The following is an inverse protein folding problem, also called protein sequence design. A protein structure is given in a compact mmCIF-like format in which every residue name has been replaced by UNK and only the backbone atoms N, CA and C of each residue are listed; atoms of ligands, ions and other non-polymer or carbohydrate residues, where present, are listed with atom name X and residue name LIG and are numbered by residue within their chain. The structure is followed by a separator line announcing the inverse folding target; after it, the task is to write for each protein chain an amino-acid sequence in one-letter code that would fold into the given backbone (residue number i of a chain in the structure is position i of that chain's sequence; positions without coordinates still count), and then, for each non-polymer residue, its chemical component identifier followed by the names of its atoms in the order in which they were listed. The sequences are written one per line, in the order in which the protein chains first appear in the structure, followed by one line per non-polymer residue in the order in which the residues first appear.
data_IF_849417305998
#
_entry.id   IF_849417305998
#
_cell.length_a   1.000
_cell.length_b   1.000
_cell.length_c   1.000
_cell.angle_alpha   90.00
_cell.angle_beta   90.00
_cell.angle_gamma   90.00
#
_symmetry.space_group_name_H-M   'P 1'
#
loop_
_entity.id
_entity.type
_entity.pdbx_description
1 polymer ?
#
# COMPACT_ATOMS: atom_id res chain seq x y z
N UNK A 1 -21.22 21.70 -8.60
CA UNK A 1 -21.58 20.27 -7.99
C UNK A 1 -21.29 19.53 -7.21
N UNK A 2 -20.01 19.43 -6.93
CA UNK A 2 -19.02 18.54 -6.48
C UNK A 2 -19.21 18.47 -4.31
N UNK A 3 -19.10 19.19 -3.96
CA UNK A 3 -19.17 19.28 -2.30
C UNK A 3 -20.25 18.47 -1.74
N UNK A 4 -21.42 18.96 -2.19
CA UNK A 4 -22.69 18.40 -1.37
C UNK A 4 -22.52 16.77 -1.38
N UNK A 5 -22.29 16.28 -2.86
CA UNK A 5 -22.55 14.79 -2.49
C UNK A 5 -21.19 14.02 -1.75
N UNK A 6 -20.06 15.02 -1.48
CA UNK A 6 -18.73 14.44 -0.64
C UNK A 6 -19.07 14.51 0.52
N UNK A 7 -19.93 15.43 1.15
CA UNK A 7 -20.14 15.57 2.38
C UNK A 7 -21.75 14.65 2.85
N UNK A 8 -22.40 14.28 2.28
CA UNK A 8 -23.04 13.19 2.09
C UNK A 8 -22.68 12.09 2.83
N UNK A 9 -21.45 11.12 1.78
CA UNK A 9 -20.72 10.46 2.47
C UNK A 9 -20.05 10.20 3.48
N UNK A 10 -19.96 11.43 4.24
CA UNK A 10 -19.47 12.17 5.97
C UNK A 10 -20.56 11.51 6.47
N UNK A 11 -21.87 11.38 6.22
CA UNK A 11 -22.57 11.26 7.28
C UNK A 11 -22.76 9.34 8.03
N UNK A 12 -22.80 9.59 9.03
CA UNK A 12 -22.33 8.62 10.10
C UNK A 12 -21.28 7.52 10.19
N UNK A 13 -20.27 7.90 9.14
CA UNK A 13 -18.88 7.93 9.60
C UNK A 13 -18.56 7.70 10.95
N UNK A 14 -17.26 6.57 10.89
CA UNK A 14 -16.05 6.75 12.37
C UNK A 14 -15.42 7.84 11.47
N UNK A 15 -15.32 8.67 12.87
CA UNK A 15 -14.33 9.78 12.68
C UNK A 15 -13.21 9.96 13.95
N UNK A 16 -11.75 9.75 13.53
CA UNK A 16 -11.19 9.30 14.94
C UNK A 16 -10.00 10.73 14.37
N UNK A 17 -9.69 11.18 15.46
CA UNK A 17 -8.72 12.25 15.90
C UNK A 17 -7.50 12.56 16.84
N UNK A 18 -6.55 13.19 16.22
CA UNK A 18 -4.98 12.78 16.57
C UNK A 18 -4.42 12.09 16.28
N UNK A 19 -2.74 12.36 16.33
CA UNK A 19 -1.87 11.69 15.04
C UNK A 19 -2.22 10.04 15.77
N UNK A 20 -1.69 9.51 16.77
CA UNK A 20 -1.54 8.22 17.22
C UNK A 20 -2.96 7.57 16.55
N UNK A 21 -4.02 8.01 16.67
CA UNK A 21 -4.96 7.14 16.45
C UNK A 21 -5.19 7.28 14.78
N UNK A 22 -5.76 8.54 14.55
CA UNK A 22 -5.51 8.61 13.38
C UNK A 22 -4.34 7.61 12.70
N UNK A 23 -3.23 7.22 12.96
CA UNK A 23 -2.16 6.34 12.30
C UNK A 23 -2.70 4.73 12.54
N UNK A 24 -2.91 4.57 13.60
CA UNK A 24 -3.48 3.26 13.93
C UNK A 24 -4.56 3.02 12.67
N UNK A 25 -5.91 3.55 12.80
CA UNK A 25 -6.97 3.46 11.89
C UNK A 25 -6.70 3.57 10.68
N UNK A 26 -5.60 4.22 10.09
CA UNK A 26 -5.15 4.44 8.89
C UNK A 26 -4.63 3.37 8.48
N UNK A 27 -3.74 2.67 9.24
CA UNK A 27 -3.28 1.00 8.53
C UNK A 27 -4.14 0.42 9.27
N UNK A 28 -5.01 -0.09 9.76
CA UNK A 28 -6.49 -0.80 10.05
C UNK A 28 -7.04 -0.76 8.50
N UNK A 29 -7.03 0.43 8.16
CA UNK A 29 -8.21 0.50 7.04
C UNK A 29 -7.63 0.08 5.43
N UNK A 30 -5.96 0.02 6.32
CA UNK A 30 -4.94 -0.22 4.74
C UNK A 30 -5.21 -1.97 4.89
N UNK A 31 -5.19 -2.42 5.98
CA UNK A 31 -4.99 -3.89 6.41
C UNK A 31 -6.38 -4.47 5.70
N UNK A 32 -7.20 -3.92 6.20
CA UNK A 32 -8.79 -4.67 6.19
C UNK A 32 -9.21 -4.44 4.31
N UNK A 33 -8.88 -3.61 3.81
CA UNK A 33 -9.05 -3.63 2.55
C UNK A 33 -8.11 -4.49 1.43
N UNK A 34 -6.90 -5.27 2.71
CA UNK A 34 -5.50 -5.75 1.88
C UNK A 34 -4.98 -4.73 0.93
N UNK A 35 -4.68 -3.84 1.09
CA UNK A 35 -3.38 -2.76 0.37
C UNK A 35 -2.17 -2.62 1.61
N UNK A 36 -1.07 -2.42 0.41
CA UNK A 36 -0.04 -2.04 1.15
C UNK A 36 0.00 -1.42 2.51
N UNK A 37 0.67 -1.39 3.38
CA UNK A 37 0.53 -1.06 5.19
C UNK A 37 1.44 0.57 4.69
N UNK A 38 2.52 0.46 3.95
CA UNK A 38 3.19 1.61 3.67
C UNK A 38 2.66 3.13 2.56
N UNK A 39 1.24 2.72 2.33
CA UNK A 39 0.79 3.43 0.92
C UNK A 39 0.80 4.47 1.30
N UNK A 40 0.45 5.15 2.75
CA UNK A 40 0.38 6.50 3.25
C UNK A 40 1.71 6.51 4.45
N UNK A 41 2.07 7.84 3.99
CA UNK A 41 3.08 9.03 5.10
C UNK A 41 1.91 9.11 6.08
N UNK A 42 1.71 8.72 6.98
CA UNK A 42 1.25 8.96 8.33
C UNK A 42 1.27 10.41 9.63
N UNK A 43 2.80 11.05 8.72
CA UNK A 43 2.81 12.27 9.49
C UNK A 43 1.94 12.87 9.13
N UNK A 44 1.99 14.10 10.82
CA UNK A 44 0.89 15.12 11.22
C UNK A 44 -0.30 15.16 11.21
N UNK A 45 -1.04 14.14 10.98
CA UNK A 45 -2.44 13.47 10.45
C UNK A 45 -3.25 13.81 11.96
N UNK A 46 -4.46 14.95 11.14
CA UNK A 46 -5.43 15.31 12.47
C UNK A 46 -6.72 14.69 12.61
N UNK A 47 -6.96 13.77 11.18
CA UNK A 47 -8.30 13.41 11.41
C UNK A 47 -8.14 11.88 10.54
N UNK A 48 -8.68 11.28 10.48
CA UNK A 48 -9.60 10.03 9.89
C UNK A 48 -10.87 9.75 10.04
N UNK A 49 -11.33 9.61 8.76
CA UNK A 49 -12.68 9.32 8.65
C UNK A 49 -13.15 8.00 7.92
N UNK A 50 -13.91 7.24 8.06
CA UNK A 50 -14.64 6.01 7.58
C UNK A 50 -15.83 5.40 7.34
N UNK A 51 -16.70 6.01 6.46
CA UNK A 51 -17.88 5.06 5.99
C UNK A 51 -17.99 4.03 5.59
N UNK A 52 -18.28 3.18 6.85
CA UNK A 52 -18.01 1.31 6.25
C UNK A 52 -19.40 0.84 5.17
N UNK A 53 -20.36 1.86 5.46
CA UNK A 53 -21.70 1.50 4.52
C UNK A 53 -21.60 2.20 2.76
N UNK A 54 -20.73 2.96 2.92
CA UNK A 54 -20.39 3.48 1.61
C UNK A 54 -19.04 3.08 1.08
N UNK A 55 -17.98 2.94 1.55
CA UNK A 55 -16.68 2.47 1.49
C UNK A 55 -15.92 4.08 1.46
N UNK A 56 -17.12 5.31 1.70
CA UNK A 56 -16.04 6.25 1.51
C UNK A 56 -15.20 6.80 2.52
N UNK A 57 -13.91 7.40 2.55
CA UNK A 57 -12.38 7.88 3.53
C UNK A 57 -12.06 9.17 3.61
N UNK A 58 -11.83 9.68 3.70
CA UNK A 58 -10.91 10.57 4.20
C UNK A 58 -9.71 10.80 5.33
N UNK A 59 -8.52 11.63 4.62
CA UNK A 59 -7.39 11.27 5.78
C UNK A 59 -7.20 13.21 5.55
N UNK A 60 -7.11 13.56 6.81
CA UNK A 60 -7.30 15.07 7.08
C UNK A 60 -5.54 15.11 7.37
N UNK A 61 -4.85 16.24 7.00
CA UNK A 61 -2.96 15.93 7.44
C UNK A 61 -3.26 18.00 7.63
N UNK A 62 -2.01 18.19 8.88
CA UNK A 62 -2.21 19.83 9.08
C UNK A 62 -1.27 20.26 7.63
N UNK A 63 -0.67 19.80 7.09
CA UNK A 63 -0.33 20.48 5.98
C UNK A 63 0.24 19.12 4.89
N UNK A 64 0.01 19.66 3.72
CA UNK A 64 0.32 18.35 2.31
C UNK A 64 1.49 18.40 2.34
N UNK A 65 1.88 17.16 2.09
CA UNK A 65 3.44 16.40 2.20
C UNK A 65 3.53 15.95 0.76
N UNK A 66 5.15 15.83 0.37
CA UNK A 66 5.58 15.07 -0.15
C UNK A 66 6.46 13.81 0.21
N UNK A 67 6.25 12.63 -0.26
CA UNK A 67 6.72 11.62 0.07
C UNK A 67 7.01 10.78 -1.34
N UNK A 68 8.78 10.03 -0.97
CA UNK A 68 9.42 9.59 -2.10
C UNK A 68 9.49 8.12 -2.00
N UNK A 69 8.42 6.82 -2.27
CA UNK A 69 8.85 5.37 -2.60
C UNK A 69 9.92 5.30 -3.05
N UNK A 70 11.31 5.00 -2.33
CA UNK A 70 12.62 5.01 -2.91
C UNK A 70 12.48 3.94 -3.79
N UNK A 71 12.26 2.22 -3.27
CA UNK A 71 12.12 1.41 -4.55
C UNK A 71 11.64 1.38 -5.69
N UNK A 72 10.85 2.51 -6.04
CA UNK A 72 10.11 2.71 -7.51
C UNK A 72 10.98 3.95 -8.21
N UNK A 73 11.66 4.67 -7.03
CA UNK A 73 12.48 6.24 -7.51
C UNK A 73 10.89 7.23 -7.37
N UNK A 74 10.24 6.98 -6.89
CA UNK A 74 8.61 7.93 -7.04
C UNK A 74 8.39 8.52 -6.36
N UNK A 75 8.34 10.44 -6.66
CA UNK A 75 7.80 11.35 -5.77
C UNK A 75 6.38 10.94 -5.81
N UNK A 76 5.71 11.47 -4.73
CA UNK A 76 3.87 11.70 -4.29
C UNK A 76 3.70 12.31 -3.88
N UNK A 77 2.88 13.75 -4.33
CA UNK A 77 1.93 14.67 -2.99
C UNK A 77 0.94 14.13 -2.62
N UNK A 78 0.77 14.24 -1.50
CA UNK A 78 -0.43 14.26 -0.74
C UNK A 78 -0.81 15.34 0.12
N UNK A 79 -2.36 15.95 -0.55
CA UNK A 79 -2.89 16.97 -0.06
C UNK A 79 -2.78 17.17 1.36
N UNK A 80 -3.69 18.48 1.79
CA UNK A 80 -3.93 18.57 3.33
C UNK A 80 -5.38 17.97 3.43
N UNK A 81 -6.03 17.46 2.77
CA UNK A 81 -6.96 16.17 2.56
C UNK A 81 -7.16 14.94 1.31
N UNK A 82 -7.25 14.15 1.70
CA UNK A 82 -7.41 12.90 0.64
C UNK A 82 -8.82 12.10 0.53
N UNK A 83 -9.11 11.95 -0.09
CA UNK A 83 -10.55 10.84 -0.31
C UNK A 83 -10.22 10.38 -1.17
N UNK A 84 -11.13 9.20 -0.97
CA UNK A 84 -11.11 7.87 -1.97
C UNK A 84 -12.58 7.27 -1.22
N UNK A 85 -12.75 6.01 -2.40
CA UNK A 85 -13.77 4.93 -1.73
C UNK A 85 -12.76 3.39 -2.19
N UNK A 86 -13.10 3.18 -0.72
CA UNK A 86 -11.93 2.10 -0.37
C UNK A 86 -13.39 0.38 -0.67
N UNK A 87 -12.57 -0.42 -1.60
CA UNK A 87 -12.47 -1.59 -1.63
C UNK A 87 -11.90 -2.87 -1.52
N UNK A 88 -12.01 -3.69 -1.59
CA UNK A 88 -11.51 -4.96 -1.59
C UNK A 88 -10.11 -5.02 -2.65
N UNK A 89 -8.81 -4.97 -2.39
CA UNK A 89 -7.97 -4.53 -2.57
C UNK A 89 -7.71 -2.94 -4.19
N UNK A 90 -8.41 -2.31 -3.59
CA UNK A 90 -9.04 -1.30 -4.16
C UNK A 90 -9.27 0.02 -3.59
N UNK A 91 -8.76 1.38 -4.24
CA UNK A 91 -9.50 2.49 -3.74
C UNK A 91 -9.79 2.81 -5.00
N UNK A 92 -10.84 3.91 -5.43
CA UNK A 92 -10.90 4.49 -6.22
C UNK A 92 -12.05 6.24 -6.13
N UNK A 93 -11.63 6.79 -7.35
CA UNK A 93 -12.06 7.97 -7.47
C UNK A 93 -11.42 8.76 -5.90
N UNK A 94 -10.07 8.47 -6.19
CA UNK A 94 -8.81 9.17 -5.30
C UNK A 94 -9.10 10.91 -5.58
N UNK A 95 -8.89 11.84 -4.84
CA UNK A 95 -8.21 12.71 -4.36
C UNK A 95 -7.02 13.22 -3.83
N UNK A 96 -6.64 14.37 -3.90
CA UNK A 96 -5.35 15.16 -3.07
C UNK A 96 -4.14 14.03 -3.57
N UNK A 97 -3.96 13.30 -3.91
CA UNK A 97 -2.88 12.34 -4.68
C UNK A 97 -2.24 12.65 -5.63
N UNK A 98 -0.60 12.87 -5.90
CA UNK A 98 -0.31 13.26 -7.10
C UNK A 98 1.08 12.75 -7.51
N UNK A 99 1.42 11.92 -8.61
CA UNK A 99 2.59 11.52 -9.05
C UNK A 99 3.29 12.62 -9.65
N UNK A 100 5.13 12.21 -9.39
CA UNK A 100 5.62 13.08 -10.12
C UNK A 100 5.89 12.53 -11.17
N UNK A 101 5.93 12.47 -12.74
CA UNK A 101 6.48 12.07 -13.80
C UNK A 101 7.08 13.37 -14.85
N UNK A 102 8.37 13.07 -14.92
CA UNK A 102 9.75 14.24 -15.42
C UNK A 102 9.55 15.16 -14.51
N UNK A 103 8.58 16.92 -14.96
CA UNK A 103 8.90 17.65 -14.62
C UNK A 103 7.42 17.83 -14.37
N UNK A 104 6.26 16.82 -14.41
CA UNK A 104 5.41 17.43 -13.81
C UNK A 104 4.42 16.41 -12.88
N UNK A 105 3.34 17.26 -12.32
CA UNK A 105 2.20 16.73 -11.74
C UNK A 105 1.20 15.85 -12.46
N UNK A 106 1.08 14.58 -12.14
CA UNK A 106 -0.08 13.70 -12.37
C UNK A 106 -0.76 13.11 -11.32
N UNK A 107 -2.15 13.57 -11.33
CA UNK A 107 -2.96 13.08 -10.44
C UNK A 107 -3.31 11.63 -10.72
N UNK A 108 -3.76 11.31 -9.88
CA UNK A 108 -4.32 9.79 -9.45
C UNK A 108 -5.89 9.66 -9.58
N UNK A 109 -6.52 8.82 -9.59
CA UNK A 109 -7.50 8.22 -9.55
C UNK A 109 -8.33 7.72 -8.94
N UNK A 110 -7.61 6.08 -9.16
CA UNK A 110 -7.49 4.82 -9.03
C UNK A 110 -6.18 4.00 -8.39
N UNK A 111 -6.25 2.89 -7.41
CA UNK A 111 -5.69 2.05 -7.65
C UNK A 111 -6.22 0.67 -7.14
N UNK A 112 -5.54 -0.35 -7.01
CA UNK A 112 -5.94 -1.98 -7.25
C UNK A 112 -4.32 -2.59 -6.79
N UNK A 113 -4.43 -3.32 -5.90
CA UNK A 113 -3.71 -5.05 -5.78
C UNK A 113 -4.59 -5.80 -7.33
N UNK A 114 -3.82 -6.92 -7.95
CA UNK A 114 -4.16 -7.33 -8.92
C UNK A 114 -4.46 -8.81 -8.04
N UNK A 115 -5.88 -9.40 -8.66
CA UNK A 115 -6.14 -10.72 -8.04
C UNK A 115 -5.66 -12.02 -8.35
N UNK A 116 -5.10 -12.16 -9.65
CA UNK A 116 -4.51 -13.25 -10.55
C UNK A 116 -2.74 -13.03 -9.93
N UNK A 117 -2.35 -11.83 -9.23
CA UNK A 117 -0.79 -11.36 -9.06
C UNK A 117 -0.44 -10.38 -8.09
N UNK A 118 -1.06 -10.88 -6.92
CA UNK A 118 -0.95 -9.82 -5.07
C UNK A 118 0.21 -9.26 -5.16
N UNK A 119 0.92 -9.63 -6.44
CA UNK A 119 2.60 -8.71 -6.07
C UNK A 119 2.63 -7.46 -6.87
N UNK A 120 1.63 -7.44 -7.40
CA UNK A 120 1.62 -6.38 -7.95
C UNK A 120 0.48 -5.17 -8.21
N UNK A 121 0.68 -4.05 -7.83
CA UNK A 121 -0.59 -2.36 -7.63
C UNK A 121 -0.16 -2.00 -8.69
N UNK A 122 -1.37 -1.79 -9.21
CA UNK A 122 -1.57 -0.50 -10.20
C UNK A 122 -2.18 0.93 -9.83
N UNK A 123 -1.87 1.59 -10.07
CA UNK A 123 -1.96 3.36 -10.33
C UNK A 123 -2.79 4.13 -11.61
N UNK A 124 -4.03 4.56 -11.53
CA UNK A 124 -4.23 4.52 -12.78
C UNK A 124 -4.48 6.31 -12.40
N UNK A 125 -4.07 7.27 -13.78
CA UNK A 125 -5.05 8.70 -13.80
C UNK A 125 -6.47 8.85 -14.39
N UNK A 126 -6.98 9.72 -13.75
CA UNK A 126 -8.48 9.78 -14.04
C UNK A 126 -8.56 9.61 -16.20
N UNK A 127 -7.77 9.66 -16.46
CA UNK A 127 -8.08 9.24 -17.73
C UNK A 127 -7.78 7.16 -18.36
N UNK A 128 -7.78 7.29 -17.33
CA UNK A 128 -7.20 5.43 -17.63
C UNK A 128 -6.04 4.74 -17.61
N UNK A 129 -4.93 5.74 -17.98
CA UNK A 129 -3.54 5.38 -18.31
C UNK A 129 -3.07 5.06 -16.79
N UNK A 130 -2.30 3.31 -16.74
CA UNK A 130 -2.17 2.91 -15.44
C UNK A 130 -0.17 2.45 -15.65
N UNK A 131 0.00 2.14 -14.36
CA UNK A 131 1.38 2.24 -13.96
C UNK A 131 1.22 0.98 -13.13
N UNK A 132 1.93 -0.38 -13.25
CA UNK A 132 2.31 -1.34 -12.04
C UNK A 132 3.34 -1.31 -11.66
N UNK A 133 3.62 -1.64 -10.72
CA UNK A 133 4.69 -1.56 -9.40
C UNK A 133 4.42 -2.88 -7.97
N UNK A 134 5.83 -3.28 -8.14
CA UNK A 134 5.63 -4.69 -6.77
C UNK A 134 4.98 -3.69 -6.00
N UNK A 135 4.08 -4.25 -4.89
CA UNK A 135 3.74 -3.97 -3.66
C UNK A 135 4.87 -4.29 -2.81
N UNK A 136 5.90 -4.63 -2.38
CA UNK A 136 6.90 -4.60 -1.88
C UNK A 136 7.49 -2.97 -2.17
N UNK A 137 7.22 -2.54 -2.63
CA UNK A 137 7.58 -0.88 -2.92
C UNK A 137 7.35 0.28 -2.10
N UNK A 138 5.71 -0.47 -1.71
CA UNK A 138 4.80 -0.05 -0.54
C UNK A 138 4.61 -0.43 0.70
N UNK A 139 5.87 -0.96 1.15
CA UNK A 139 5.80 -1.76 2.41
C UNK A 139 6.18 -0.52 3.38
N UNK A 140 5.53 -0.76 4.63
CA UNK A 140 6.36 0.26 5.84
C UNK A 140 7.25 -0.12 6.12
N UNK A 141 8.11 1.59 6.91
CA UNK A 141 9.42 1.43 6.40
C UNK A 141 9.28 1.22 8.05
N UNK A 142 10.28 -0.20 7.94
CA UNK A 142 10.82 -0.84 10.00
C UNK A 142 9.59 -0.78 10.63
N UNK A 143 9.40 -2.08 10.80
CA UNK A 143 9.11 -3.44 11.98
C UNK A 143 9.86 -4.70 11.46
N UNK A 144 11.22 -4.76 12.19
CA UNK A 144 12.05 -5.73 11.76
C UNK A 144 11.42 -7.03 11.93
N UNK A 145 11.83 -7.94 11.40
CA UNK A 145 10.86 -9.68 11.36
C UNK A 145 12.31 -10.05 10.59
N UNK A 146 13.29 -10.56 10.25
CA UNK A 146 14.33 -11.25 9.94
C UNK A 146 13.46 -13.03 9.04
N UNK A 147 13.81 -13.35 7.86
CA UNK A 147 13.80 -14.50 7.13
C UNK A 147 13.10 -14.25 6.27
N UNK A 148 12.59 -14.79 5.11
CA UNK A 148 13.72 -15.97 4.43
C UNK A 148 14.16 -15.99 3.25
N UNK A 149 15.72 -15.30 2.83
CA UNK A 149 16.32 -15.59 1.37
C UNK A 149 15.93 -16.66 1.36
N UNK A 150 15.96 -17.41 0.07
CA UNK A 150 15.81 -18.46 -0.28
C UNK A 150 17.62 -18.89 -1.18
N UNK A 151 18.51 -18.91 -0.79
CA UNK A 151 19.67 -19.16 -1.01
C UNK A 151 19.33 -20.62 -1.47
N UNK A 152 19.06 -21.10 -2.85
CA UNK A 152 19.95 -22.56 -3.38
C UNK A 152 21.11 -22.44 -3.27
N UNK A 153 21.83 -23.63 -2.27
CA UNK A 153 23.37 -23.97 -2.57
C UNK A 153 23.29 -25.33 -2.35
N UNK A 154 23.56 -26.37 -3.58
CA UNK A 154 24.13 -27.20 -3.81
C UNK A 154 24.17 -28.48 -2.76
N UNK A 155 23.24 -29.55 -3.04
CA UNK A 155 23.30 -30.87 -2.56
C UNK A 155 24.48 -31.20 -3.16
N UNK A 156 25.47 -31.51 -2.34
CA UNK A 156 26.47 -32.62 -1.97
C UNK A 156 26.52 -33.48 -1.01
N UNK A 157 26.29 -35.08 -0.97
CA UNK A 157 25.82 -36.22 -0.19
C UNK A 157 27.72 -36.33 0.39
N UNK A 158 27.80 -36.52 1.40
CA UNK A 158 29.19 -37.38 1.85
C UNK A 158 28.89 -39.30 1.88
N UNK A 159 29.90 -39.53 1.86
CA UNK A 159 29.44 -40.67 1.54
C UNK A 159 29.66 -41.67 2.87
N UNK A 160 28.60 -42.26 3.86
CA UNK A 160 29.46 -43.04 5.37
C UNK A 160 29.76 -44.09 4.47
N UNK A 161 31.16 -44.24 5.61
CA UNK A 161 31.50 -45.77 5.36
C UNK A 161 30.85 -46.80 6.05
N UNK A 162 30.98 -48.39 5.62
CA UNK A 162 31.57 -49.25 6.02
C UNK A 162 30.27 -50.53 5.67
N UNK A 163 31.52 -51.37 5.38
CA UNK A 163 30.78 -53.15 5.63
C UNK A 163 30.69 -54.19 4.94
N UNK A 164 31.46 -54.77 4.26
CA UNK A 164 32.56 -56.67 4.30
C UNK A 164 30.69 -57.70 2.47
N UNK A 165 32.16 -57.86 2.31
CA UNK A 165 31.90 -59.44 2.21
C UNK A 165 32.47 -60.03 0.75
N UNK A 166 33.05 -60.93 0.23
CA UNK A 166 33.34 -61.99 -0.10
C UNK A 166 33.23 -62.43 -1.63
N UNK A 167 33.84 -62.51 -2.81
CA UNK A 167 34.10 -64.16 -3.04
C UNK A 167 34.65 -64.00 -4.29
N UNK A 168 35.93 -65.25 -4.39
CA UNK A 168 36.95 -65.35 -5.21
C UNK A 168 36.01 -65.77 -6.18
N UNK A 169 36.66 -65.89 -7.79
CA UNK A 169 36.73 -66.84 -8.81
C UNK A 169 37.37 -66.34 -9.85
#
# INVERSE_FOLDING_TARGET
MGSLAIEAHRAGAEVYRGAALCAEKSTELLAEAHLPLGLLPLADMEEVGYNRATGFVWLRQRKSLTHTFRPIARQVSYAAEVTAFVEDRRMKRMTGVKTKELLIWVTLSDMFVDRDDPSKITFKTPTGLGRTYPVSAFAKEGTGGDGAAAKHKDDAPAPTAAGKAAASK
#
